data_IF_091109810690
#
_entry.id   IF_091109810690
#
_cell.length_a   1.000
_cell.length_b   1.000
_cell.length_c   1.000
_cell.angle_alpha   90.00
_cell.angle_beta   90.00
_cell.angle_gamma   90.00
#
_symmetry.space_group_name_H-M   'P 1'
#
loop_
_entity.id
_entity.type
_entity.pdbx_description
1 polymer ?
#
# COMPACT_ATOMS: atom_id res chain seq x y z
N UNK A 1 15.68 -0.06 -12.29
CA UNK A 1 17.53 -0.45 -11.31
C UNK A 1 18.23 0.71 -11.44
N UNK A 2 17.02 1.91 -10.53
CA UNK A 2 17.73 2.97 -10.30
C UNK A 2 17.26 4.12 -9.41
N UNK A 3 16.85 3.49 -8.34
CA UNK A 3 16.24 4.29 -7.09
C UNK A 3 16.62 3.66 -5.59
N UNK A 4 17.70 2.37 -5.39
CA UNK A 4 18.14 1.91 -3.97
C UNK A 4 18.49 2.99 -3.24
N UNK A 5 19.37 4.26 -3.74
CA UNK A 5 20.33 5.35 -2.92
C UNK A 5 19.32 6.19 -2.24
N UNK A 6 18.29 6.19 -2.36
CA UNK A 6 17.34 7.52 -1.65
C UNK A 6 16.23 6.62 -0.64
N UNK A 7 16.12 5.28 -0.75
CA UNK A 7 15.59 4.65 0.26
C UNK A 7 16.23 4.25 2.01
N UNK A 8 17.84 4.09 2.08
CA UNK A 8 18.39 4.17 2.96
C UNK A 8 19.29 5.74 3.23
N UNK A 9 18.99 6.87 2.52
CA UNK A 9 19.88 7.82 2.53
C UNK A 9 19.65 8.58 3.70
N UNK A 10 19.23 8.35 4.72
CA UNK A 10 18.71 9.13 6.06
C UNK A 10 17.89 7.98 6.57
N UNK A 11 17.81 8.13 7.76
CA UNK A 11 17.12 6.85 8.57
C UNK A 11 15.72 7.51 8.68
N UNK A 12 15.13 8.72 8.80
CA UNK A 12 13.74 9.25 7.95
C UNK A 12 13.59 8.70 6.76
N UNK A 13 14.20 8.50 5.79
CA UNK A 13 13.49 8.07 4.88
C UNK A 13 13.30 6.37 4.95
N UNK A 14 14.09 5.74 5.94
CA UNK A 14 13.89 4.42 5.73
C UNK A 14 12.77 4.32 7.03
N UNK A 15 12.56 5.00 7.86
CA UNK A 15 11.19 5.18 8.29
C UNK A 15 9.72 5.33 7.81
N UNK A 16 9.79 6.40 6.84
CA UNK A 16 8.47 6.28 5.71
C UNK A 16 8.66 5.22 4.94
N UNK A 17 9.57 4.96 4.60
CA UNK A 17 9.47 3.78 3.63
C UNK A 17 8.77 2.61 4.28
N UNK A 18 9.61 2.21 5.70
CA UNK A 18 8.97 0.71 6.09
C UNK A 18 7.69 0.98 6.65
N UNK A 19 7.13 2.41 7.11
CA UNK A 19 5.47 2.50 7.19
C UNK A 19 4.79 2.45 5.67
N UNK A 20 5.17 2.93 4.36
CA UNK A 20 4.30 2.64 3.67
C UNK A 20 4.22 1.14 3.50
N UNK A 21 5.56 0.42 3.41
CA UNK A 21 5.47 -1.30 3.33
C UNK A 21 4.78 -2.27 4.37
N UNK A 22 4.35 -1.34 5.08
CA UNK A 22 3.53 -2.38 6.73
C UNK A 22 2.06 -1.83 6.12
N UNK A 23 1.69 -0.72 5.38
CA UNK A 23 0.37 -0.23 4.37
C UNK A 23 0.34 -1.06 3.31
N UNK A 24 1.23 -1.48 2.68
CA UNK A 24 0.62 -2.54 1.49
C UNK A 24 0.45 -3.41 1.80
N UNK A 25 1.42 -4.10 2.66
CA UNK A 25 0.90 -5.59 3.55
C UNK A 25 -0.46 -5.73 4.05
N UNK A 26 -0.64 -4.72 4.45
CA UNK A 26 -2.56 -4.55 5.11
C UNK A 26 -3.31 -4.79 3.91
N UNK A 27 -3.15 -3.76 3.25
CA UNK A 27 -4.00 -3.27 1.47
C UNK A 27 -4.09 -4.65 1.32
N UNK A 28 -3.31 -5.15 0.44
CA UNK A 28 -3.21 -6.88 0.09
C UNK A 28 -3.31 -7.88 0.34
N UNK A 29 -3.33 -8.01 1.93
CA UNK A 29 -3.74 -9.25 3.26
C UNK A 29 -5.40 -9.24 2.96
N UNK A 30 -5.94 -7.74 3.39
CA UNK A 30 -7.48 -7.28 3.72
C UNK A 30 -8.35 -7.76 2.22
N UNK A 31 -7.57 -7.35 0.98
CA UNK A 31 -8.07 -7.61 -0.20
C UNK A 31 -7.91 -8.87 -0.76
N UNK A 32 -7.12 -9.79 -0.03
CA UNK A 32 -7.09 -11.17 -0.41
C UNK A 32 -7.81 -12.07 0.82
N UNK A 33 -8.11 -11.44 1.23
CA UNK A 33 -8.91 -12.36 2.19
C UNK A 33 -10.67 -11.67 1.95
N UNK A 34 -11.13 -10.40 1.51
CA UNK A 34 -12.17 -9.89 1.25
C UNK A 34 -12.59 -11.08 -0.17
N UNK A 35 -11.98 -11.07 -1.10
CA UNK A 35 -11.93 -11.57 -2.46
C UNK A 35 -12.03 -13.37 -2.53
N UNK A 36 -10.83 -13.99 -1.09
CA UNK A 36 -10.85 -15.50 -1.08
C UNK A 36 -12.64 -16.02 -0.36
N UNK A 37 -12.74 -15.07 0.71
CA UNK A 37 -14.29 -14.99 1.36
C UNK A 37 -15.48 -14.85 0.52
N UNK A 38 -15.44 -13.76 -0.31
CA UNK A 38 -16.47 -13.15 -1.51
C UNK A 38 -16.27 -14.71 -2.44
N UNK A 39 -15.28 -15.27 -2.53
CA UNK A 39 -15.33 -16.91 -3.26
C UNK A 39 -16.35 -17.77 -2.89
N UNK A 40 -15.71 -17.64 -1.83
CA UNK A 40 -16.72 -19.04 -0.95
C UNK A 40 -18.15 -19.00 -0.82
N UNK A 41 -18.60 -17.55 -0.31
CA UNK A 41 -19.87 -17.30 -0.60
C UNK A 41 -20.62 -17.27 -2.16
N UNK A 42 -20.22 -17.23 -2.88
CA UNK A 42 -20.69 -17.13 -3.92
C UNK A 42 -21.30 -18.86 -4.31
N UNK A 43 -20.91 -20.00 -3.58
CA UNK A 43 -21.22 -20.99 -3.79
C UNK A 43 -22.64 -21.50 -3.38
N UNK A 44 -23.63 -20.36 -2.39
CA UNK A 44 -24.52 -20.57 -2.56
C UNK A 44 -25.38 -19.19 -2.68
N UNK A 45 -26.49 -19.47 -3.24
CA UNK A 45 -27.40 -18.40 -3.50
C UNK A 45 -27.78 -17.52 -2.72
N UNK A 46 -28.01 -17.91 -1.40
CA UNK A 46 -28.46 -16.95 -0.37
C UNK A 46 -27.46 -15.83 0.15
N UNK A 47 -26.43 -16.01 -0.29
CA UNK A 47 -24.74 -15.64 0.36
C UNK A 47 -24.29 -14.43 -0.73
N UNK A 48 -24.87 -14.38 -2.19
CA UNK A 48 -24.07 -13.42 -2.83
C UNK A 48 -24.29 -12.31 -2.73
N UNK A 49 -25.49 -11.76 -2.48
CA UNK A 49 -25.43 -10.07 -2.10
C UNK A 49 -24.51 -9.75 -0.42
N UNK A 50 -24.08 -10.44 0.11
CA UNK A 50 -22.78 -10.44 0.93
C UNK A 50 -21.51 -10.56 -0.02
N UNK A 51 -21.44 -11.78 -0.94
CA UNK A 51 -20.29 -11.89 -1.46
C UNK A 51 -19.81 -11.01 -2.90
N UNK A 52 -20.99 -10.30 -3.00
CA UNK A 52 -20.45 -9.16 -3.86
C UNK A 52 -20.23 -7.98 -3.55
N UNK A 53 -20.08 -7.71 -2.32
CA UNK A 53 -20.07 -6.42 -1.27
C UNK A 53 -18.56 -6.95 -0.59
N UNK A 54 -18.47 -8.11 -0.44
CA UNK A 54 -16.86 -8.54 -0.53
C UNK A 54 -15.89 -8.14 -1.69
N UNK A 55 -16.28 -8.56 -2.72
CA UNK A 55 -15.49 -8.45 -3.60
C UNK A 55 -15.58 -6.81 -4.32
N UNK A 56 -16.41 -6.48 -4.02
CA UNK A 56 -16.43 -4.86 -4.08
C UNK A 56 -15.06 -3.80 -3.38
N UNK A 57 -15.11 -4.38 -1.99
CA UNK A 57 -14.67 -3.87 -1.48
C UNK A 57 -12.99 -4.32 -1.39
N UNK A 58 -12.91 -5.58 -1.96
CA UNK A 58 -11.66 -5.90 -2.36
C UNK A 58 -10.94 -5.37 -3.33
N UNK A 59 -11.85 -4.99 -4.53
CA UNK A 59 -11.70 -4.60 -6.04
C UNK A 59 -11.38 -2.83 -5.27
N UNK A 60 -11.99 -1.88 -4.05
CA UNK A 60 -11.66 -0.99 -4.03
C UNK A 60 -10.65 -0.97 -3.03
N UNK A 61 -9.50 -1.93 -1.91
CA UNK A 61 -8.50 -2.37 -2.27
C UNK A 61 -7.51 -2.21 -2.66
N UNK A 62 -7.58 -2.90 -3.57
CA UNK A 62 -6.48 -2.88 -5.32
C UNK A 62 -6.92 -1.65 -5.73
N UNK A 63 -7.54 -0.67 -5.82
CA UNK A 63 -6.96 0.79 -5.87
C UNK A 63 -6.26 1.48 -5.07
N UNK A 64 -6.64 1.43 -3.81
CA UNK A 64 -5.94 2.07 -2.52
C UNK A 64 -4.30 1.28 -2.86
N UNK A 65 -3.82 0.29 -3.45
CA UNK A 65 -2.52 -0.41 -3.77
C UNK A 65 -1.30 1.06 -4.34
N UNK A 66 -1.83 1.35 -5.48
CA UNK A 66 -1.45 2.15 -6.58
C UNK A 66 -1.58 4.13 -5.73
N UNK A 67 -2.84 4.01 -5.21
CA UNK A 67 -2.63 5.20 -4.22
C UNK A 67 -1.70 5.38 -3.45
N UNK A 68 -1.52 4.62 -2.00
CA UNK A 68 -0.66 4.58 -1.31
C UNK A 68 1.14 4.61 -2.13
N UNK A 69 1.21 4.29 -2.72
CA UNK A 69 2.61 4.22 -3.75
C UNK A 69 2.70 5.54 -3.94
N UNK A 70 1.55 6.07 -4.44
CA UNK A 70 1.50 7.64 -4.89
C UNK A 70 2.02 8.52 -3.71
N UNK A 71 1.04 8.07 -2.74
CA UNK A 71 1.35 8.54 -1.17
C UNK A 71 3.06 9.10 -0.89
N UNK A 72 3.35 7.81 -0.67
CA UNK A 72 4.80 7.16 -0.60
C UNK A 72 5.95 8.24 -1.51
N UNK A 73 5.92 7.92 -2.71
CA UNK A 73 6.53 8.62 -3.88
C UNK A 73 6.54 10.45 -3.52
N UNK A 74 4.84 10.76 -3.06
CA UNK A 74 5.59 12.21 -2.61
C UNK A 74 5.92 12.33 -1.29
N UNK A 75 5.66 11.69 -0.29
CA UNK A 75 6.27 12.06 0.99
C UNK A 75 7.52 12.12 0.92
N UNK A 76 8.00 10.75 -0.24
CA UNK A 76 9.69 10.72 -0.19
C UNK A 76 10.11 12.04 -0.94
N UNK A 77 9.52 12.88 -1.66
CA UNK A 77 9.96 13.52 -2.14
C UNK A 77 10.00 15.25 -1.50
N UNK A 78 9.70 15.18 -0.83
CA UNK A 78 9.40 15.88 0.77
C UNK A 78 10.73 16.11 1.40
N UNK A 79 11.19 14.94 1.61
CA UNK A 79 12.34 14.67 2.70
C UNK A 79 13.77 15.55 2.03
N UNK A 80 14.61 16.07 2.65
CA UNK A 80 15.94 16.62 2.51
C UNK A 80 17.04 15.57 2.12
N UNK A 81 17.95 15.88 0.76
CA UNK A 81 18.16 15.42 0.34
C UNK A 81 20.06 14.84 0.69
N UNK A 82 20.66 13.95 1.26
CA UNK A 82 21.84 13.75 1.54
C UNK A 82 22.70 14.80 0.93
N UNK A 83 22.94 15.93 1.16
CA UNK A 83 23.61 16.94 0.52
C UNK A 83 23.40 18.42 0.96
N UNK A 84 21.52 18.64 1.30
CA UNK A 84 21.23 19.89 1.43
C UNK A 84 22.21 20.55 2.93
N UNK A 85 23.19 19.98 3.54
CA UNK A 85 23.94 20.16 4.74
C UNK A 85 24.98 19.99 4.31
N UNK A 86 26.42 20.83 4.30
CA UNK A 86 26.69 22.19 4.91
C UNK A 86 27.18 23.12 3.49
N UNK A 87 27.50 24.81 3.71
CA UNK A 87 28.59 25.04 5.08
C UNK A 87 28.36 26.26 5.91
N UNK A 88 28.56 25.65 6.96
CA UNK A 88 29.47 27.09 7.57
C UNK A 88 30.39 26.61 8.61
#
# INVERSE_FOLDING_TARGET
MFRKRLQDATSRHEEVYGFYEKIYTVIDLCAGLAFLFGSILFFWEDTQYPATWLFTVGSALFVARPASRFAREYHLAQLPLPGDRDPE
#
